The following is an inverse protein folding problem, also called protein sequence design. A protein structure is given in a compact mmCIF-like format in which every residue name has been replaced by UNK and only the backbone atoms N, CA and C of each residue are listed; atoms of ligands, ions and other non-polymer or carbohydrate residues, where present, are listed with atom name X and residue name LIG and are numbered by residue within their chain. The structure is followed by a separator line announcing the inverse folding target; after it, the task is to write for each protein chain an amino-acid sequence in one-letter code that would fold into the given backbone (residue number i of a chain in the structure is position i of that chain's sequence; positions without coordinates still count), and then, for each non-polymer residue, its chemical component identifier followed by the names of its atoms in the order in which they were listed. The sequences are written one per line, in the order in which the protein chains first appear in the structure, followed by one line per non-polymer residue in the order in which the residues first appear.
data_IF_694865774750
#
_entry.id   IF_694865774750
#
_cell.length_a   1.000
_cell.length_b   1.000
_cell.length_c   1.000
_cell.angle_alpha   90.00
_cell.angle_beta   90.00
_cell.angle_gamma   90.00
#
_symmetry.space_group_name_H-M   'P 1'
#
loop_
_entity.id
_entity.type
_entity.pdbx_description
1 polymer ?
#
# COMPACT_ATOMS: atom_id res chain seq x y z
N UNK A 1 -14.81 4.57 -6.19
CA UNK A 1 -14.92 5.43 -5.15
C UNK A 1 -15.55 4.13 -3.96
N UNK A 2 -14.60 3.33 -3.21
CA UNK A 2 -14.51 2.44 -1.90
C UNK A 2 -15.28 2.85 -0.80
N UNK A 3 -15.82 2.45 0.00
CA UNK A 3 -16.13 2.89 1.56
C UNK A 3 -16.13 1.84 2.23
N UNK A 4 -14.61 0.90 3.38
CA UNK A 4 -15.16 -0.35 4.09
C UNK A 4 -15.11 0.50 5.48
N UNK A 5 -16.64 -0.22 6.06
CA UNK A 5 -17.26 0.16 7.52
C UNK A 5 -17.07 -1.44 8.20
N UNK A 6 -15.74 -1.94 8.89
CA UNK A 6 -15.90 -3.09 9.76
C UNK A 6 -16.67 -2.77 11.35
N UNK A 7 -17.38 -3.67 11.52
CA UNK A 7 -18.84 -3.72 12.60
C UNK A 7 -17.74 -3.94 13.78
N UNK A 8 -18.14 -3.58 15.20
CA UNK A 8 -17.75 -3.68 16.40
C UNK A 8 -17.34 -5.05 16.54
N UNK A 9 -16.01 -5.21 17.35
CA UNK A 9 -15.63 -6.60 18.21
C UNK A 9 -16.07 -5.94 19.59
N UNK A 10 -17.45 -6.92 19.72
CA UNK A 10 -18.38 -6.93 20.59
C UNK A 10 -17.56 -7.64 22.04
N UNK A 11 -16.40 -8.43 21.75
CA UNK A 11 -15.31 -8.83 22.85
C UNK A 11 -14.03 -7.89 23.16
N UNK A 12 -14.29 -7.04 22.57
CA UNK A 12 -12.96 -5.76 22.91
C UNK A 12 -12.74 -5.69 24.07
N UNK A 13 -11.61 -5.15 24.53
CA UNK A 13 -11.60 -5.20 25.99
C UNK A 13 -11.48 -3.53 26.19
N UNK A 14 -10.72 -2.89 25.21
CA UNK A 14 -11.01 -1.61 25.53
C UNK A 14 -11.74 -0.54 24.56
N UNK A 15 -11.55 0.66 24.50
CA UNK A 15 -12.75 1.68 23.50
C UNK A 15 -12.47 1.65 22.13
N UNK A 16 -10.97 1.32 21.67
CA UNK A 16 -10.23 1.58 20.63
C UNK A 16 -10.47 0.18 19.83
N UNK A 17 -10.60 -0.51 20.49
CA UNK A 17 -10.75 -2.26 19.47
C UNK A 17 -12.32 -2.09 19.33
N UNK A 18 -12.81 -2.10 20.28
CA UNK A 18 -14.47 -1.58 20.11
C UNK A 18 -15.00 -0.43 19.15
N UNK A 19 -14.11 0.17 18.24
CA UNK A 19 -14.43 1.10 16.99
C UNK A 19 -14.62 0.86 16.32
N UNK A 20 -15.21 0.90 15.45
CA UNK A 20 -15.05 0.41 13.47
C UNK A 20 -14.43 0.82 13.12
N UNK A 21 -14.08 0.45 12.14
CA UNK A 21 -13.02 0.66 11.61
C UNK A 21 -12.95 0.97 9.87
N UNK A 22 -12.97 2.43 9.12
CA UNK A 22 -13.10 3.05 8.63
C UNK A 22 -11.66 3.19 7.44
N UNK A 23 -12.28 2.80 6.18
CA UNK A 23 -11.23 3.21 5.35
C UNK A 23 -11.63 3.84 4.47
N UNK A 24 -11.54 4.83 3.24
CA UNK A 24 -11.95 5.41 1.98
C UNK A 24 -10.76 5.33 0.59
N UNK A 25 -11.20 5.09 -0.06
CA UNK A 25 -10.49 5.10 -1.44
C UNK A 25 -10.94 5.26 -2.44
N UNK A 26 -10.10 5.96 -3.50
CA UNK A 26 -10.40 6.42 -4.73
C UNK A 26 -9.38 5.71 -5.33
N UNK A 27 -9.43 5.00 -6.86
CA UNK A 27 -8.55 4.19 -7.64
C UNK A 27 -8.80 4.84 -8.58
N UNK A 28 -7.85 5.39 -10.05
CA UNK A 28 -8.23 5.35 -11.19
C UNK A 28 -7.39 4.47 -12.08
N UNK A 29 -7.65 4.29 -13.23
CA UNK A 29 -6.45 3.81 -14.18
C UNK A 29 -7.01 4.68 -15.27
N UNK A 30 -5.37 4.51 -16.16
CA UNK A 30 -5.47 4.63 -17.62
C UNK A 30 -4.27 3.99 -18.50
N UNK A 31 -5.17 3.86 -19.62
CA UNK A 31 -4.00 2.86 -20.26
C UNK A 31 -4.26 3.35 -21.76
N UNK A 32 -3.03 3.42 -22.27
CA UNK A 32 -2.87 3.71 -24.02
C UNK A 32 -1.81 2.34 -24.59
N UNK A 33 -2.68 2.21 -26.02
CA UNK A 33 -1.14 1.50 -26.62
C UNK A 33 -1.82 2.20 -28.29
N UNK A 34 -0.43 1.93 -28.88
CA UNK A 34 -0.17 2.43 -30.06
C UNK A 34 0.47 1.41 -30.93
N UNK A 35 -0.36 1.02 -32.34
CA UNK A 35 -0.43 -0.10 -32.82
C UNK A 35 0.13 -1.21 -32.47
N UNK A 36 -0.12 -1.81 -31.41
CA UNK A 36 0.27 -3.03 -30.60
C UNK A 36 1.77 -2.81 -30.24
N UNK A 37 2.60 -1.85 -30.33
CA UNK A 37 3.93 -1.63 -30.38
C UNK A 37 3.86 -1.23 -29.07
N UNK A 38 3.78 -0.42 -28.94
CA UNK A 38 3.81 0.76 -27.17
C UNK A 38 2.56 0.52 -26.42
N UNK A 39 2.99 0.43 -25.34
CA UNK A 39 2.13 0.93 -24.41
C UNK A 39 2.00 1.04 -23.15
N UNK A 40 1.64 2.22 -22.58
CA UNK A 40 1.69 2.92 -21.41
C UNK A 40 0.13 2.69 -20.35
N UNK A 41 1.20 2.76 -19.39
CA UNK A 41 -0.34 2.88 -18.09
C UNK A 41 -0.03 3.42 -17.21
N UNK A 42 -1.10 4.48 -16.18
CA UNK A 42 -0.94 5.05 -15.64
C UNK A 42 -2.05 4.78 -15.00
N UNK A 43 -1.67 4.34 -13.33
CA UNK A 43 -2.40 4.36 -12.49
C UNK A 43 -2.63 5.09 -11.24
N UNK A 44 -3.70 5.64 -10.67
CA UNK A 44 -3.59 6.73 -9.40
C UNK A 44 -4.93 5.83 -8.26
N UNK A 45 -3.71 5.86 -7.45
CA UNK A 45 -4.34 5.51 -5.84
C UNK A 45 -4.51 6.46 -4.83
N UNK A 46 -5.60 6.83 -4.16
CA UNK A 46 -5.81 7.59 -3.27
C UNK A 46 -6.40 7.24 -2.42
N UNK A 47 -5.93 6.98 -0.53
CA UNK A 47 -6.35 6.04 0.35
C UNK A 47 -6.50 7.05 1.70
N UNK A 48 -7.67 6.72 2.20
CA UNK A 48 -7.54 7.99 3.46
C UNK A 48 -7.63 6.63 4.40
N UNK A 49 -7.21 6.75 5.53
CA UNK A 49 -7.64 5.60 6.89
C UNK A 49 -7.60 7.17 7.93
N UNK A 50 -8.29 6.39 8.65
CA UNK A 50 -8.30 7.01 10.42
C UNK A 50 -7.29 6.70 11.05
N UNK A 51 -6.62 6.14 10.97
CA UNK A 51 -5.74 5.74 11.96
C UNK A 51 -4.38 6.79 11.95
N UNK A 52 -4.48 7.89 11.00
CA UNK A 52 -3.58 8.61 11.18
C UNK A 52 -4.41 9.81 11.66
N UNK A 53 -3.56 11.53 12.03
CA UNK A 53 -4.20 12.15 12.34
C UNK A 53 -5.00 13.48 11.82
N UNK A 54 -5.76 14.12 11.66
CA UNK A 54 -6.42 15.21 10.74
C UNK A 54 -5.49 15.53 10.01
N UNK A 55 -5.35 15.69 8.50
CA UNK A 55 -4.69 16.12 7.24
C UNK A 55 -3.29 15.32 7.24
N UNK A 56 -3.27 14.08 7.51
CA UNK A 56 -1.97 13.26 7.23
C UNK A 56 -3.10 11.69 6.87
N UNK A 57 -4.49 12.11 6.92
CA UNK A 57 -5.25 10.73 6.64
C UNK A 57 -5.59 10.50 5.43
N UNK A 58 -5.05 11.04 3.97
CA UNK A 58 -4.71 10.38 3.07
C UNK A 58 -3.29 10.29 2.34
N UNK A 59 -3.33 9.45 1.65
CA UNK A 59 -1.97 8.66 0.99
C UNK A 59 -1.79 8.61 -0.64
N UNK A 60 -1.73 9.40 -1.29
CA UNK A 60 -1.31 8.88 -2.87
C UNK A 60 -0.63 8.50 -3.10
N UNK A 61 -0.48 7.35 -4.11
CA UNK A 61 0.13 6.03 -4.51
C UNK A 61 -0.37 6.34 -6.53
N UNK A 62 0.68 6.76 -7.12
CA UNK A 62 0.68 6.58 -8.55
C UNK A 62 1.79 5.12 -8.81
N UNK A 63 1.19 5.06 -9.60
CA UNK A 63 2.03 4.21 -10.58
C UNK A 63 1.89 4.09 -11.94
N UNK A 64 3.14 3.72 -12.96
CA UNK A 64 2.84 4.01 -14.51
C UNK A 64 3.88 2.52 -14.70
N UNK A 65 3.61 1.77 -16.04
CA UNK A 65 3.91 1.60 -16.67
C UNK A 65 3.87 1.63 -18.06
N UNK A 66 5.02 0.64 -18.89
CA UNK A 66 5.57 1.30 -19.72
C UNK A 66 5.89 -0.26 -20.63
N UNK A 67 5.10 -0.69 -21.41
CA UNK A 67 5.16 -2.03 -22.57
C UNK A 67 5.71 -1.45 -23.97
N UNK A 68 7.12 -2.21 -24.79
CA UNK A 68 6.73 -2.23 -26.02
C UNK A 68 7.21 -3.86 -26.64
N UNK A 69 6.40 -3.91 -27.28
CA UNK A 69 6.11 -5.24 -28.06
C UNK A 69 6.92 -5.48 -29.36
N UNK A 70 8.71 -5.52 -28.82
CA UNK A 70 9.43 -5.28 -30.36
C UNK A 70 9.02 -6.39 -31.30
N UNK A 71 8.69 -7.66 -31.15
CA UNK A 71 8.11 -8.82 -32.08
C UNK A 71 7.04 -7.72 -33.00
N UNK A 72 6.47 -6.94 -32.51
CA UNK A 72 5.42 -6.09 -33.61
C UNK A 72 6.38 -5.00 -35.03
N UNK A 73 7.41 -5.21 -34.42
CA UNK A 73 7.96 -3.68 -35.26
C UNK A 73 8.32 -4.41 -36.71
N UNK A 74 8.21 -3.73 -37.65
CA UNK A 74 8.88 -4.26 -39.21
C UNK A 74 10.18 -4.71 -39.47
N UNK A 75 10.99 -3.97 -38.88
CA UNK A 75 12.41 -4.95 -38.56
C UNK A 75 12.67 -6.45 -38.10
N UNK A 76 11.67 -6.92 -37.13
CA UNK A 76 11.56 -8.27 -36.34
C UNK A 76 11.19 -9.41 -37.70
N UNK A 77 10.71 -9.17 -38.76
CA UNK A 77 10.17 -10.26 -39.82
C UNK A 77 11.52 -11.11 -39.90
N UNK A 78 12.04 -11.01 -40.14
CA UNK A 78 13.41 -11.95 -40.60
C UNK A 78 13.96 -12.74 -39.03
N UNK A 79 13.81 -12.28 -37.62
CA UNK A 79 14.03 -13.09 -37.01
C UNK A 79 12.57 -13.48 -35.65
N UNK A 80 11.98 -13.19 -36.83
CA UNK A 80 9.92 -14.13 -35.86
C UNK A 80 10.12 -15.54 -36.27
N UNK A 81 10.66 -16.19 -37.16
CA UNK A 81 10.60 -17.67 -37.00
C UNK A 81 11.25 -18.20 -36.42
N UNK A 82 12.25 -17.59 -35.67
CA UNK A 82 12.70 -18.01 -34.25
C UNK A 82 12.29 -18.04 -33.05
N UNK A 83 12.20 -16.45 -32.92
CA UNK A 83 11.54 -15.98 -32.13
C UNK A 83 9.80 -15.22 -32.03
N UNK A 84 9.02 -15.78 -31.86
CA UNK A 84 7.50 -15.56 -32.17
C UNK A 84 7.22 -14.31 -31.69
N UNK A 85 7.37 -13.94 -30.32
CA UNK A 85 7.52 -12.85 -29.75
C UNK A 85 8.43 -12.25 -28.52
N UNK A 86 8.39 -11.20 -28.69
CA UNK A 86 9.53 -10.19 -27.22
C UNK A 86 8.92 -9.18 -27.30
N UNK A 87 8.69 -8.69 -25.74
CA UNK A 87 7.96 -7.51 -25.45
C UNK A 87 8.95 -7.21 -24.31
N UNK A 88 9.30 -6.32 -23.96
CA UNK A 88 9.62 -5.63 -22.64
C UNK A 88 8.54 -4.77 -22.49
N UNK A 89 8.79 -4.93 -20.52
CA UNK A 89 7.85 -4.19 -19.61
C UNK A 89 8.73 -3.38 -18.78
N UNK A 90 8.46 -2.30 -18.34
CA UNK A 90 8.90 -1.78 -17.05
C UNK A 90 7.55 -0.87 -16.22
N UNK A 91 7.48 -1.40 -14.79
CA UNK A 91 6.86 -0.77 -13.63
C UNK A 91 7.77 -0.12 -12.91
N UNK A 92 6.85 0.84 -12.63
CA UNK A 92 7.13 2.03 -11.32
C UNK A 92 6.23 2.44 -10.60
N UNK A 93 5.69 2.09 -9.35
CA UNK A 93 4.79 2.20 -8.38
C UNK A 93 5.23 2.86 -6.66
N UNK A 94 4.12 3.49 -6.08
CA UNK A 94 4.29 3.70 -4.75
C UNK A 94 2.87 2.79 -4.40
N UNK A 95 3.25 1.95 -3.16
CA UNK A 95 2.60 1.65 -2.29
C UNK A 95 2.30 2.11 -1.35
N UNK A 96 1.07 2.01 -0.35
CA UNK A 96 0.89 2.61 1.10
C UNK A 96 0.66 1.59 2.26
N UNK A 97 1.13 1.63 3.06
CA UNK A 97 0.67 0.70 4.24
C UNK A 97 -0.32 2.02 5.48
N UNK A 98 -1.24 1.55 6.06
CA UNK A 98 -1.51 2.05 7.33
C UNK A 98 -1.54 1.29 8.34
N UNK A 99 -0.97 -0.39 7.87
CA UNK A 99 -1.14 -0.86 9.31
C UNK A 99 0.44 -1.32 9.73
N UNK A 100 1.43 -0.74 9.34
CA UNK A 100 2.37 -0.77 9.57
C UNK A 100 3.39 -0.33 11.03
N UNK A 101 2.54 0.20 11.22
CA UNK A 101 2.28 0.74 12.96
C UNK A 101 2.44 0.05 14.49
N UNK A 102 1.04 -0.99 13.99
CA UNK A 102 0.77 -2.44 14.84
C UNK A 102 -0.12 -1.78 16.28
N UNK A 103 -0.68 -0.72 16.06
CA UNK A 103 -1.98 0.14 16.74
C UNK A 103 -2.55 1.54 16.18
N UNK A 104 -3.99 1.23 16.33
CA UNK A 104 -5.11 2.27 16.04
C UNK A 104 -4.65 3.33 16.82
N UNK A 105 -4.89 4.51 15.86
CA UNK A 105 -4.62 5.78 16.68
C UNK A 105 -3.66 6.24 17.34
N UNK A 106 -2.14 5.75 16.35
CA UNK A 106 -1.07 6.22 17.36
C UNK A 106 -0.81 7.44 17.84
N UNK A 107 -1.81 8.73 16.71
CA UNK A 107 -1.35 9.88 17.47
C UNK A 107 -1.95 10.56 18.68
N UNK A 108 -2.84 9.65 19.29
CA UNK A 108 -3.86 9.74 20.69
C UNK A 108 -3.03 8.97 21.43
N UNK A 109 -2.15 9.41 22.71
CA UNK A 109 -1.96 9.34 24.31
C UNK A 109 -2.90 8.25 24.53
N UNK A 110 -2.58 7.35 25.43
CA UNK A 110 -3.15 6.49 25.96
C UNK A 110 -2.91 7.05 27.61
N UNK A 111 -4.01 7.01 28.56
CA UNK A 111 -3.68 7.29 29.85
C UNK A 111 -4.21 5.81 29.88
N UNK A 112 -3.63 5.25 31.56
CA UNK A 112 -4.02 4.41 32.35
C UNK A 112 -3.75 4.83 34.00
N UNK A 113 -4.74 4.09 34.66
CA UNK A 113 -4.88 4.63 36.01
C UNK A 113 -3.54 3.92 36.79
N UNK A 114 -3.01 4.57 37.91
CA UNK A 114 -1.48 4.26 38.30
C UNK A 114 -2.38 4.02 39.49
N UNK A 115 -1.53 2.76 40.70
CA UNK A 115 -1.90 2.38 41.82
C UNK A 115 -1.29 3.87 42.41
N UNK A 116 -2.00 4.24 43.44
CA UNK A 116 -2.18 4.95 43.81
C UNK A 116 -0.89 5.50 45.15
N UNK A 117 0.06 6.19 45.63
CA UNK A 117 0.61 6.38 46.89
C UNK A 117 -0.24 6.50 48.10
N UNK A 118 -0.03 5.84 49.25
CA UNK A 118 -0.63 6.10 50.18
C UNK A 118 0.20 7.63 51.04
N UNK A 119 -1.24 8.57 51.21
CA UNK A 119 -0.80 10.30 51.99
C UNK A 119 -1.83 10.18 53.36
N UNK A 120 -1.24 10.86 54.31
CA UNK A 120 -1.77 10.95 55.10
C UNK A 120 -1.59 10.25 56.50
N UNK A 121 -1.75 10.68 57.89
CA UNK A 121 -1.90 9.79 58.78
C UNK A 121 -2.93 8.55 58.81
N UNK A 122 -3.94 8.46 57.89
CA UNK A 122 -4.89 7.59 57.69
C UNK A 122 -4.69 6.74 56.29
N UNK A 123 -3.93 6.96 56.29
CA UNK A 123 -2.97 5.80 54.70
C UNK A 123 -3.92 5.85 53.48
N UNK A 124 -4.71 7.22 53.00
CA UNK A 124 -5.41 6.95 52.22
C UNK A 124 -5.00 6.50 50.65
N UNK A 125 -5.34 5.40 49.99
CA UNK A 125 -4.55 5.78 49.25
C UNK A 125 -5.48 6.57 47.92
N UNK A 126 -4.65 7.31 47.05
CA UNK A 126 -5.05 8.55 46.13
C UNK A 126 -4.74 7.43 44.57
N UNK A 127 -5.62 7.58 44.13
CA UNK A 127 -5.23 6.65 42.52
C UNK A 127 -5.22 8.05 41.48
N UNK A 128 -4.23 7.83 40.85
CA UNK A 128 -3.65 8.57 39.52
C UNK A 128 -4.16 7.95 38.49
N UNK A 129 -3.44 9.21 37.45
CA UNK A 129 -3.34 8.57 36.08
C UNK A 129 -2.24 8.83 35.16
N UNK A 130 -1.60 8.06 34.56
CA UNK A 130 -0.12 8.17 33.88
C UNK A 130 -0.52 8.02 31.92
N UNK A 131 0.19 8.67 32.06
CA UNK A 131 0.52 8.74 30.42
C UNK A 131 0.94 7.35 29.66
N UNK A 132 0.66 6.37 29.91
CA UNK A 132 1.23 5.30 29.03
C UNK A 132 1.80 4.67 27.76
N UNK A 133 1.00 5.52 26.94
CA UNK A 133 2.02 5.69 25.48
C UNK A 133 1.42 6.88 25.29
N UNK A 134 2.43 8.04 24.68
CA UNK A 134 2.32 8.89 24.18
C UNK A 134 2.08 8.63 22.58
N UNK A 135 1.21 10.07 22.53
CA UNK A 135 0.95 9.97 21.08
C UNK A 135 1.87 10.61 19.91
N UNK A 136 1.47 9.81 19.05
CA UNK A 136 3.11 9.68 17.97
C UNK A 136 2.50 10.32 16.47
N UNK A 137 2.27 11.14 15.75
CA UNK A 137 2.32 11.59 14.61
C UNK A 137 3.02 10.84 13.14
N UNK A 138 2.22 9.81 13.40
CA UNK A 138 2.37 9.26 11.85
C UNK A 138 2.21 9.36 10.39
N UNK A 139 2.36 8.90 9.50
CA UNK A 139 1.70 8.43 8.45
C UNK A 139 1.76 7.52 7.66
N UNK A 140 1.53 7.33 6.17
CA UNK A 140 1.01 6.15 5.55
C UNK A 140 3.04 5.94 5.38
N UNK A 141 3.09 4.63 5.49
CA UNK A 141 4.29 3.64 4.93
C UNK A 141 4.16 3.66 3.82
N UNK A 142 5.12 4.04 3.31
CA UNK A 142 5.71 3.96 1.77
C UNK A 142 6.47 2.98 1.04
N UNK A 143 6.03 1.80 0.73
CA UNK A 143 7.33 1.57 -0.50
C UNK A 143 6.98 1.99 -2.20
N UNK A 144 8.26 1.92 -2.31
CA UNK A 144 8.88 2.08 -3.84
C UNK A 144 8.80 0.49 -4.36
N UNK A 145 7.88 0.17 -5.56
CA UNK A 145 8.64 -1.38 -6.31
C UNK A 145 8.64 -0.72 -7.87
N UNK A 146 9.53 -1.47 -8.42
CA UNK A 146 10.27 -1.35 -9.42
C UNK A 146 10.54 -2.59 -10.16
N UNK A 147 10.34 -2.91 -11.57
CA UNK A 147 9.95 -4.18 -11.88
C UNK A 147 10.36 -3.96 -13.44
N UNK A 148 11.33 -4.93 -13.99
CA UNK A 148 11.73 -4.36 -15.27
C UNK A 148 11.66 -6.06 -16.36
N UNK A 149 10.46 -6.68 -16.71
CA UNK A 149 9.67 -7.57 -17.27
C UNK A 149 10.66 -7.56 -18.98
N UNK A 150 11.19 -9.42 -19.39
CA UNK A 150 11.20 -9.64 -20.32
C UNK A 150 10.71 -10.86 -20.72
N UNK A 151 9.22 -10.10 -21.97
CA UNK A 151 8.47 -12.21 -22.27
C UNK A 151 8.72 -12.26 -23.70
N UNK A 152 9.27 -13.44 -23.75
CA UNK A 152 9.92 -13.90 -24.97
C UNK A 152 9.56 -15.47 -24.94
N UNK A 153 8.78 -15.63 -26.14
CA UNK A 153 8.09 -16.74 -27.11
C UNK A 153 8.70 -17.57 -27.74
N UNK A 154 9.11 -18.81 -28.43
CA UNK A 154 9.75 -19.31 -29.45
C UNK A 154 8.93 -20.15 -30.07
N UNK A 155 9.70 -20.89 -31.37
CA UNK A 155 8.81 -21.98 -31.75
C UNK A 155 7.70 -21.99 -31.98
N UNK A 156 6.87 -20.58 -32.37
CA UNK A 156 5.49 -20.33 -32.48
C UNK A 156 4.40 -20.55 -31.49
N UNK A 157 5.38 -19.93 -30.73
CA UNK A 157 4.71 -20.08 -29.12
C UNK A 157 4.38 -21.16 -28.46
N UNK A 158 5.40 -22.41 -28.55
CA UNK A 158 5.07 -23.53 -28.36
C UNK A 158 6.04 -23.19 -26.94
N UNK A 159 7.17 -22.59 -26.47
CA UNK A 159 8.02 -22.27 -25.47
C UNK A 159 7.95 -21.19 -25.03
N UNK A 160 7.64 -20.53 -23.76
CA UNK A 160 7.66 -19.35 -23.05
C UNK A 160 8.36 -19.00 -22.19
N UNK A 161 9.18 -18.20 -22.01
CA UNK A 161 10.14 -17.67 -20.83
C UNK A 161 9.60 -15.95 -20.57
N UNK A 162 9.43 -16.26 -19.04
CA UNK A 162 9.58 -15.04 -18.36
C UNK A 162 10.39 -14.49 -17.79
N UNK A 163 10.69 -13.06 -17.32
CA UNK A 163 11.86 -13.21 -16.55
C UNK A 163 11.70 -11.63 -16.02
N UNK A 164 11.79 -11.73 -14.55
CA UNK A 164 11.29 -10.11 -13.91
C UNK A 164 12.48 -10.13 -13.14
N UNK A 165 13.12 -8.33 -12.87
CA UNK A 165 13.66 -8.05 -12.17
C UNK A 165 12.87 -7.19 -11.57
N UNK A 166 13.32 -7.49 -10.01
CA UNK A 166 12.25 -6.25 -9.06
C UNK A 166 12.77 -5.77 -8.17
N UNK A 167 12.74 -4.83 -7.79
CA UNK A 167 13.73 -3.43 -6.72
C UNK A 167 12.35 -3.17 -5.64
N UNK A 168 12.33 -3.84 -4.03
CA UNK A 168 11.91 -2.59 -3.62
C UNK A 168 12.44 -2.00 -2.68
N UNK A 169 11.92 -1.18 -2.11
CA UNK A 169 12.34 -0.42 -1.20
C UNK A 169 11.41 0.65 -0.09
#
# INVERSE_FOLDING_TARGET
LYNQKVYWDLNATDVIGGMPYKQRGFAGRATYSWNDRYFAEFNLGINGSENFSPGKRYGVFPAFGLGWAVSNESFWNPVRKYISFLKFRYTDGWVGSDTATGRRFMYQGVFTGLTGTMFGTNYTSANGYGEEKYGVNVTWSKSRKQDLGIDIKFLNDNLSFVVDFFKER
#
